data_IF_077631631333
#
_entry.id   IF_077631631333
#
_cell.length_a   1.000
_cell.length_b   1.000
_cell.length_c   1.000
_cell.angle_alpha   90.00
_cell.angle_beta   90.00
_cell.angle_gamma   90.00
#
_symmetry.space_group_name_H-M   'P 1'
#
loop_
_entity.id
_entity.type
_entity.pdbx_description
1 polymer ?
#
# COMPACT_ATOMS: atom_id res chain seq x y z
N UNK A 1 17.38 5.79 -34.10
CA UNK A 1 17.79 6.44 -32.78
C UNK A 1 17.08 5.90 -31.48
N UNK A 2 17.72 5.20 -30.51
CA UNK A 2 16.81 4.36 -29.00
C UNK A 2 16.43 5.46 -28.81
N UNK A 3 14.51 5.35 -28.43
CA UNK A 3 13.87 6.04 -27.89
C UNK A 3 14.17 5.45 -26.66
N UNK A 4 14.32 6.89 -25.48
CA UNK A 4 14.20 6.40 -24.13
C UNK A 4 12.85 6.17 -24.15
N UNK A 5 12.57 5.20 -22.58
CA UNK A 5 11.28 5.32 -22.11
C UNK A 5 11.68 5.33 -20.71
N UNK A 6 10.46 6.62 -20.00
CA UNK A 6 10.45 6.66 -18.89
C UNK A 6 8.96 6.34 -18.53
N UNK A 7 9.02 5.32 -17.38
CA UNK A 7 7.99 4.79 -16.16
C UNK A 7 7.72 6.03 -15.46
N UNK A 8 6.54 6.45 -15.49
CA UNK A 8 5.70 7.01 -14.20
C UNK A 8 5.17 6.17 -13.40
N UNK A 9 5.32 5.92 -12.05
CA UNK A 9 4.58 5.42 -11.03
C UNK A 9 4.02 6.27 -9.87
N UNK A 10 3.09 6.23 -9.44
CA UNK A 10 2.27 7.44 -8.72
C UNK A 10 2.46 6.69 -7.06
N UNK A 11 2.82 7.42 -6.61
CA UNK A 11 3.25 6.79 -5.23
C UNK A 11 2.65 7.88 -3.97
N UNK A 12 2.69 8.00 -2.78
CA UNK A 12 2.21 8.82 -1.87
C UNK A 12 2.76 8.34 -0.72
N UNK A 13 3.75 9.23 0.38
CA UNK A 13 4.35 9.21 1.34
C UNK A 13 4.04 9.93 2.09
N UNK A 14 3.13 9.04 3.27
CA UNK A 14 2.62 9.60 4.60
C UNK A 14 2.56 9.28 5.69
N UNK A 15 3.39 10.13 6.39
CA UNK A 15 4.16 9.61 7.99
C UNK A 15 2.37 9.36 8.54
N UNK A 16 2.20 8.22 9.53
CA UNK A 16 1.17 8.46 10.05
C UNK A 16 1.07 9.35 11.38
N UNK A 17 2.19 9.54 11.94
CA UNK A 17 2.47 10.65 12.76
C UNK A 17 3.35 11.84 12.79
N UNK A 18 3.35 12.93 12.68
CA UNK A 18 4.84 13.69 12.69
C UNK A 18 4.33 14.80 13.56
N UNK A 19 4.38 16.18 12.82
CA UNK A 19 3.76 17.51 13.09
C UNK A 19 2.32 17.54 13.36
N UNK A 20 1.76 15.42 13.11
CA UNK A 20 0.42 15.72 13.78
C UNK A 20 0.09 15.17 14.54
N UNK A 21 -1.52 14.74 14.93
CA UNK A 21 -2.01 13.40 15.82
C UNK A 21 -1.88 12.72 14.46
N UNK A 22 -2.20 11.02 15.20
CA UNK A 22 -2.75 9.93 14.58
C UNK A 22 -4.13 10.26 14.13
N UNK A 23 -5.08 11.18 14.57
CA UNK A 23 -6.33 11.07 13.63
C UNK A 23 -5.85 11.89 12.33
N UNK A 24 -5.28 13.09 12.70
CA UNK A 24 -5.11 13.91 11.26
C UNK A 24 -4.27 12.82 10.12
N UNK A 25 -3.52 12.52 11.08
CA UNK A 25 -2.72 11.16 9.99
C UNK A 25 -3.36 10.08 9.07
N UNK A 26 -4.13 9.66 9.86
CA UNK A 26 -5.26 9.15 9.25
C UNK A 26 -6.61 9.36 8.23
N UNK A 27 -6.61 10.85 8.35
CA UNK A 27 -7.82 11.15 7.68
C UNK A 27 -6.97 11.82 6.34
N UNK A 28 -5.47 12.42 6.19
CA UNK A 28 -4.87 12.40 5.14
C UNK A 28 -4.74 11.06 4.78
N UNK A 29 -4.63 9.76 5.13
CA UNK A 29 -4.58 8.67 4.63
C UNK A 29 -5.52 8.07 3.51
N UNK A 30 -6.80 8.44 4.33
CA UNK A 30 -8.02 8.16 3.93
C UNK A 30 -8.30 8.99 2.43
N UNK A 31 -8.11 10.31 3.02
CA UNK A 31 -8.47 11.33 1.75
C UNK A 31 -7.46 11.04 0.42
N UNK A 32 -6.25 10.75 0.79
CA UNK A 32 -5.23 10.00 -0.35
C UNK A 32 -5.32 8.90 -0.94
N UNK A 33 -5.91 7.70 -0.23
CA UNK A 33 -6.71 6.78 -0.65
C UNK A 33 -8.03 7.01 -1.62
N UNK A 34 -8.63 7.60 -1.19
CA UNK A 34 -9.94 8.26 -1.64
C UNK A 34 -9.59 8.72 -3.44
N UNK A 35 -8.92 9.26 -3.45
CA UNK A 35 -8.00 10.58 -4.24
C UNK A 35 -7.38 9.40 -5.16
N UNK A 36 -6.34 8.47 -4.82
CA UNK A 36 -5.85 7.74 -5.67
C UNK A 36 -6.72 6.95 -6.50
N UNK A 37 -7.61 6.24 -5.78
CA UNK A 37 -8.78 5.35 -6.60
C UNK A 37 -9.89 6.03 -7.07
N UNK A 38 -9.57 7.58 -7.09
CA UNK A 38 -10.80 8.17 -8.23
C UNK A 38 -9.69 8.81 -9.27
N UNK A 39 -8.58 8.69 -9.10
CA UNK A 39 -7.20 8.69 -10.69
C UNK A 39 -7.57 7.50 -11.11
N UNK A 40 -7.03 6.75 -10.31
CA UNK A 40 -7.05 5.32 -11.06
C UNK A 40 -8.71 4.64 -11.40
N UNK A 41 -9.55 4.95 -11.18
CA UNK A 41 -11.14 5.24 -11.75
C UNK A 41 -10.74 5.95 -13.36
N UNK A 42 -10.51 7.03 -13.51
CA UNK A 42 -10.47 8.37 -14.55
C UNK A 42 -9.34 7.87 -15.76
N UNK A 43 -8.64 7.23 -14.90
CA UNK A 43 -6.98 6.98 -15.85
C UNK A 43 -6.81 5.39 -16.21
N UNK A 44 -7.21 5.02 -17.15
CA UNK A 44 -6.96 3.28 -17.33
C UNK A 44 -5.35 2.87 -17.32
N UNK A 45 -4.78 4.00 -17.22
CA UNK A 45 -2.99 3.39 -17.86
C UNK A 45 -2.34 3.86 -16.31
N UNK A 46 -3.22 4.54 -15.17
CA UNK A 46 -2.70 4.48 -14.02
C UNK A 46 -1.87 3.32 -13.45
N UNK A 47 -1.09 3.40 -12.30
CA UNK A 47 -0.90 2.61 -12.12
C UNK A 47 0.27 3.64 -10.05
N UNK A 48 -0.84 2.91 -9.02
CA UNK A 48 -0.45 3.04 -7.80
C UNK A 48 0.45 2.67 -6.79
N UNK A 49 1.38 2.64 -6.44
CA UNK A 49 1.97 1.89 -5.31
C UNK A 49 1.84 3.11 -3.78
N UNK A 50 1.84 1.57 -2.84
CA UNK A 50 1.88 2.29 -0.98
C UNK A 50 2.65 1.07 -0.72
N UNK A 51 2.92 1.58 0.19
CA UNK A 51 3.96 0.68 1.08
C UNK A 51 3.72 0.36 2.83
N UNK A 52 2.90 1.12 3.16
CA UNK A 52 2.74 1.13 4.63
C UNK A 52 1.28 0.10 5.13
N UNK A 53 1.18 -0.97 5.64
CA UNK A 53 0.04 -1.84 5.56
C UNK A 53 -0.84 -1.43 6.69
N UNK A 54 -0.59 -0.60 7.79
CA UNK A 54 -1.06 -0.06 8.75
C UNK A 54 -2.34 0.91 7.94
N UNK A 55 -2.38 1.50 6.73
CA UNK A 55 -3.30 2.17 6.11
C UNK A 55 -4.07 1.81 5.46
N UNK A 56 -4.08 0.38 5.26
CA UNK A 56 -5.17 -0.53 4.80
C UNK A 56 -6.07 -1.00 5.81
N UNK A 57 -4.97 -1.21 6.91
CA UNK A 57 -6.11 -1.50 8.13
C UNK A 57 -7.27 -0.51 8.25
N UNK A 58 -6.51 1.52 8.49
CA UNK A 58 -7.35 2.16 8.93
C UNK A 58 -8.51 2.72 7.61
N UNK A 59 -8.21 2.16 6.42
CA UNK A 59 -9.04 2.44 5.39
C UNK A 59 -10.05 1.14 5.51
N UNK A 60 -9.97 -0.17 5.87
CA UNK A 60 -11.19 -0.85 5.86
C UNK A 60 -12.21 -0.56 7.01
N UNK A 61 -11.07 0.00 8.20
CA UNK A 61 -11.98 0.38 9.77
C UNK A 61 -12.64 1.74 9.55
N UNK A 62 -12.29 2.64 8.60
CA UNK A 62 -12.82 4.07 8.69
C UNK A 62 -13.27 4.35 7.53
N UNK A 63 -13.05 3.70 6.26
CA UNK A 63 -13.74 3.99 5.02
C UNK A 63 -13.84 2.50 4.10
N UNK A 64 -14.50 1.65 4.19
CA UNK A 64 -14.64 0.21 4.05
C UNK A 64 -15.15 0.26 2.29
N UNK A 65 -15.67 1.37 1.95
CA UNK A 65 -16.16 1.59 0.72
C UNK A 65 -15.00 2.23 -0.49
N UNK A 66 -13.96 2.51 0.34
CA UNK A 66 -12.68 2.66 -0.30
C UNK A 66 -11.45 1.98 0.04
N UNK A 67 -11.82 0.72 0.40
CA UNK A 67 -10.45 -0.50 1.04
C UNK A 67 -11.43 -1.42 0.07
N UNK A 68 -12.97 -1.37 -0.74
CA UNK A 68 -13.48 -2.54 -1.46
C UNK A 68 -13.11 -2.15 -3.15
N UNK A 69 -12.83 -0.38 -3.25
CA UNK A 69 -12.20 -0.13 -4.05
C UNK A 69 -10.84 -0.44 -4.83
N UNK A 70 -9.80 -0.12 -3.34
CA UNK A 70 -8.55 -0.79 -3.19
C UNK A 70 -8.57 -2.07 -3.87
N UNK A 71 -8.98 -2.86 -3.24
CA UNK A 71 -9.12 -4.22 -3.24
C UNK A 71 -9.55 -4.95 -5.43
N UNK A 72 -10.04 -4.16 -5.62
CA UNK A 72 -10.32 -4.28 -7.33
C UNK A 72 -9.05 -3.61 -7.67
N UNK A 73 -9.14 -2.47 -7.54
CA UNK A 73 -7.45 -2.00 -8.21
C UNK A 73 -6.17 -3.11 -8.13
N UNK A 74 -6.10 -3.39 -7.01
CA UNK A 74 -5.33 -4.82 -6.51
C UNK A 74 -5.45 -6.06 -7.51
N UNK A 75 -6.16 -6.39 -7.56
CA UNK A 75 -6.87 -7.24 -8.64
C UNK A 75 -6.54 -6.62 -9.72
N UNK A 76 -6.94 -6.07 -10.25
CA UNK A 76 -6.45 -5.28 -11.70
C UNK A 76 -5.43 -4.96 -12.30
N UNK A 77 -4.11 -5.19 -10.74
CA UNK A 77 -2.99 -5.08 -11.13
C UNK A 77 -2.37 -3.27 -11.31
N UNK A 78 -3.54 -2.79 -11.24
CA UNK A 78 -3.12 -0.93 -10.93
C UNK A 78 -2.87 -0.15 -9.60
N UNK A 79 -3.04 -1.02 -8.64
CA UNK A 79 -2.77 -0.93 -7.22
C UNK A 79 -1.93 -1.86 -6.52
N UNK A 80 -0.32 -1.49 -6.57
CA UNK A 80 0.80 -2.29 -6.11
C UNK A 80 1.05 -2.14 -4.49
N UNK A 81 0.78 -3.05 -3.90
CA UNK A 81 1.72 -3.10 -2.29
C UNK A 81 3.28 -3.73 -2.57
N UNK A 82 3.73 -2.88 -2.26
CA UNK A 82 5.27 -2.56 -2.12
C UNK A 82 5.87 -2.71 -0.39
N UNK A 83 7.02 -3.60 -0.37
CA UNK A 83 7.68 -3.81 0.81
C UNK A 83 7.12 -4.16 1.84
N UNK A 84 5.70 -4.35 2.33
CA UNK A 84 5.37 -5.52 3.26
C UNK A 84 5.82 -5.09 4.44
N UNK A 85 5.96 -3.74 4.74
CA UNK A 85 5.47 -3.48 6.38
C UNK A 85 4.90 -2.93 7.05
N UNK A 86 4.68 -3.15 7.74
CA UNK A 86 3.60 -2.48 8.83
C UNK A 86 3.46 -0.88 8.91
N UNK A 87 4.52 -0.27 9.03
CA UNK A 87 4.97 1.12 8.66
C UNK A 87 5.85 0.82 7.89
N UNK A 88 6.26 2.11 7.13
CA UNK A 88 7.63 2.30 6.44
C UNK A 88 8.64 3.02 7.65
N UNK A 89 9.85 1.41 7.96
CA UNK A 89 10.46 1.53 9.23
C UNK A 89 11.75 2.91 8.79
N UNK A 90 12.29 3.28 9.44
CA UNK A 90 13.64 4.13 9.74
C UNK A 90 14.28 3.10 9.74
N UNK A 91 15.83 3.04 9.23
CA UNK A 91 16.44 1.97 8.89
C UNK A 91 17.60 2.43 9.60
N UNK A 92 17.70 3.00 10.72
CA UNK A 92 18.90 3.32 11.66
C UNK A 92 18.41 3.38 12.87
N UNK A 93 17.26 3.33 13.55
CA UNK A 93 16.72 2.93 14.56
C UNK A 93 16.25 1.98 15.23
N UNK A 94 15.37 1.47 14.34
CA UNK A 94 14.69 0.04 14.95
C UNK A 94 15.45 -1.45 14.86
N UNK A 95 15.51 -2.00 15.98
CA UNK A 95 16.25 -3.14 16.25
C UNK A 95 15.83 -4.45 15.20
N UNK A 96 16.76 -5.54 14.77
CA UNK A 96 15.90 -6.41 14.50
C UNK A 96 14.58 -6.98 14.73
N UNK A 97 14.48 -7.11 15.70
CA UNK A 97 13.50 -7.66 16.37
C UNK A 97 12.20 -6.45 16.21
N UNK A 98 12.53 -5.23 15.95
CA UNK A 98 11.13 -4.19 15.34
C UNK A 98 11.14 -4.63 13.99
N UNK A 99 12.05 -5.11 13.09
CA UNK A 99 11.95 -5.40 11.64
C UNK A 99 11.10 -6.25 11.41
N UNK A 100 11.58 -7.33 12.28
CA UNK A 100 10.50 -8.98 12.09
C UNK A 100 9.25 -8.37 12.65
N UNK A 101 9.11 -8.22 13.54
CA UNK A 101 7.66 -8.02 14.49
C UNK A 101 6.57 -7.29 13.29
N UNK A 102 7.07 -6.14 12.32
CA UNK A 102 6.81 -5.50 11.42
C UNK A 102 6.06 -6.28 10.50
N UNK A 103 6.89 -6.87 9.87
CA UNK A 103 6.44 -8.33 8.86
C UNK A 103 5.80 -9.21 9.05
N UNK A 104 6.22 -9.41 10.34
CA UNK A 104 5.26 -10.75 10.79
C UNK A 104 3.72 -10.02 11.07
N UNK A 105 3.31 -8.87 11.26
CA UNK A 105 1.71 -8.59 11.75
C UNK A 105 1.59 -7.92 10.31
N UNK A 106 1.96 -7.52 8.83
CA UNK A 106 2.16 -7.36 7.99
C UNK A 106 1.15 -8.31 7.08
N UNK A 107 2.35 -9.66 7.29
CA UNK A 107 2.04 -10.87 6.44
C UNK A 107 0.56 -11.42 6.93
N UNK A 108 0.11 -11.59 8.54
CA UNK A 108 -1.13 -11.73 9.02
C UNK A 108 -2.54 -10.80 7.83
N UNK A 109 -1.83 -9.42 8.10
CA UNK A 109 -3.25 -8.81 7.60
C UNK A 109 -3.46 -8.99 6.09
N UNK A 110 -2.00 -8.96 5.83
CA UNK A 110 -1.88 -9.12 4.37
C UNK A 110 -2.85 -10.59 3.69
N UNK A 111 -2.08 -11.22 4.46
CA UNK A 111 -3.00 -12.79 4.08
C UNK A 111 -5.00 -12.87 4.89
N UNK A 112 -5.17 -12.21 5.39
CA UNK A 112 -6.50 -12.27 5.86
C UNK A 112 -7.00 -11.05 4.10
N UNK A 113 -6.64 -10.38 3.79
CA UNK A 113 -7.48 -9.69 2.86
C UNK A 113 -7.17 -9.73 1.81
N UNK A 114 -6.01 -10.16 1.53
CA UNK A 114 -5.66 -10.34 0.14
C UNK A 114 -5.04 -12.19 -0.62
N UNK A 115 -5.16 -12.70 0.63
CA UNK A 115 -5.19 -14.01 0.47
C UNK A 115 -5.46 -15.29 -0.17
N UNK A 116 -6.37 -14.64 -0.65
CA UNK A 116 -7.37 -15.52 -1.45
C UNK A 116 -7.44 -14.67 -2.91
N UNK A 117 -6.74 -13.30 -3.43
CA UNK A 117 -6.73 -13.43 -4.88
C UNK A 117 -5.55 -14.16 -5.49
N UNK A 118 -6.14 -14.54 -6.47
CA UNK A 118 -5.20 -15.31 -7.02
C UNK A 118 -3.50 -14.85 -7.98
N UNK A 119 -2.86 -15.53 -7.61
CA UNK A 119 -1.31 -14.79 -7.43
C UNK A 119 -1.63 -13.06 -6.35
N UNK A 120 -2.32 -13.50 -5.47
CA UNK A 120 -2.07 -11.99 -4.24
C UNK A 120 -0.69 -11.96 -3.54
N UNK A 121 -0.51 -13.49 -3.12
CA UNK A 121 0.14 -13.61 -2.28
C UNK A 121 2.19 -13.28 -2.59
N UNK A 122 1.78 -13.70 -4.07
CA UNK A 122 3.56 -13.19 -5.20
C UNK A 122 4.08 -11.55 -5.20
N UNK A 123 2.41 -11.31 -5.50
CA UNK A 123 2.15 -9.69 -6.11
C UNK A 123 2.58 -8.67 -4.78
N UNK A 124 1.90 -9.01 -4.18
CA UNK A 124 2.22 -8.34 -2.27
C UNK A 124 3.49 -8.33 -1.89
N UNK A 125 4.11 -9.39 -1.73
CA UNK A 125 5.53 -9.75 -1.71
C UNK A 125 6.87 -9.86 -2.31
N UNK A 126 6.28 -9.14 -3.46
CA UNK A 126 7.31 -8.90 -4.45
C UNK A 126 8.41 -10.08 -4.72
N UNK A 127 7.91 -11.53 -4.75
CA UNK A 127 8.46 -12.94 -5.21
C UNK A 127 7.96 -13.04 -6.29
N UNK A 128 9.05 -12.31 -7.04
CA UNK A 128 8.66 -12.60 -8.75
C UNK A 128 8.93 -14.13 -8.75
N UNK A 129 8.16 -14.76 -9.84
CA UNK A 129 8.64 -16.26 -9.87
C UNK A 129 10.21 -16.38 -10.60
N UNK A 130 10.74 -17.62 -10.50
CA UNK A 130 11.91 -17.98 -11.16
C UNK A 130 10.99 -18.33 -12.54
#
# INVERSE_FOLDING_TARGET
MNKKIIHLIANSHIDPVWLWDKYEGMDEVLNTFKAACDRLDEYPDLKFTMSSICFLKWTAEYAPQVMERIMRHVAAERWEIVGGWWIEPDCNLPTSVSFYKQHEISRQYLDQYFGNLEGGRDRVTGRGGE
#
